data_IF_100269793611
#
_entry.id   IF_100269793611
#
_cell.length_a   1.000
_cell.length_b   1.000
_cell.length_c   1.000
_cell.angle_alpha   90.00
_cell.angle_beta   90.00
_cell.angle_gamma   90.00
#
_symmetry.space_group_name_H-M   'P 1'
#
loop_
_entity.id
_entity.type
_entity.pdbx_description
1 polymer ?
#
# COMPACT_ATOMS: atom_id res chain seq x y z
N UNK A 1 20.33 -13.29 -45.74
CA UNK A 1 21.37 -12.00 -44.96
C UNK A 1 20.10 -11.84 -44.04
N UNK A 2 19.28 -12.87 -42.97
CA UNK A 2 18.01 -12.56 -42.61
C UNK A 2 18.29 -12.37 -40.98
N UNK A 3 19.82 -12.73 -40.36
CA UNK A 3 19.97 -12.58 -38.98
C UNK A 3 20.51 -11.36 -38.19
N UNK A 4 20.49 -10.30 -39.22
CA UNK A 4 21.18 -9.02 -38.57
C UNK A 4 19.61 -8.70 -37.96
N UNK A 5 18.45 -8.83 -39.12
CA UNK A 5 17.06 -7.75 -38.74
C UNK A 5 16.39 -8.46 -37.83
N UNK A 6 16.38 -9.84 -37.36
CA UNK A 6 15.88 -10.65 -36.18
C UNK A 6 16.26 -9.57 -34.99
N UNK A 7 17.57 -9.79 -34.36
CA UNK A 7 18.61 -9.22 -33.85
C UNK A 7 17.89 -7.80 -33.30
N UNK A 8 17.89 -7.41 -34.24
CA UNK A 8 17.24 -5.50 -34.50
C UNK A 8 15.45 -5.55 -34.08
N UNK A 9 15.31 -6.44 -34.83
CA UNK A 9 13.87 -6.58 -33.84
C UNK A 9 13.78 -7.06 -32.26
N UNK A 10 14.51 -7.98 -31.56
CA UNK A 10 14.21 -8.42 -30.87
C UNK A 10 14.74 -7.15 -29.85
N UNK A 11 15.27 -6.67 -29.85
CA UNK A 11 16.14 -4.75 -29.20
C UNK A 11 15.25 -4.05 -29.41
N UNK A 12 14.34 -3.59 -30.37
CA UNK A 12 13.15 -2.82 -30.48
C UNK A 12 11.89 -3.46 -29.40
N UNK A 13 11.54 -4.41 -30.18
CA UNK A 13 10.43 -5.76 -29.02
C UNK A 13 10.82 -5.24 -27.70
N UNK A 14 12.07 -5.31 -26.95
CA UNK A 14 12.66 -5.63 -25.93
C UNK A 14 13.00 -3.62 -24.93
N UNK A 15 12.77 -2.90 -25.98
CA UNK A 15 12.70 -1.38 -25.75
C UNK A 15 11.26 -1.35 -25.78
N UNK A 16 10.29 -1.45 -26.30
CA UNK A 16 9.12 -1.47 -25.92
C UNK A 16 8.29 -2.39 -25.28
N UNK A 17 8.99 -3.20 -24.76
CA UNK A 17 8.65 -4.02 -23.21
C UNK A 17 7.34 -5.21 -24.48
N UNK A 18 8.06 -5.25 -25.16
CA UNK A 18 7.08 -6.47 -25.86
C UNK A 18 7.53 -7.96 -25.37
N UNK A 19 7.29 -8.12 -24.27
CA UNK A 19 8.19 -9.53 -23.82
C UNK A 19 7.58 -10.79 -24.50
N UNK A 20 6.07 -10.85 -25.14
CA UNK A 20 5.81 -12.24 -25.50
C UNK A 20 6.17 -11.84 -26.94
N UNK A 21 6.46 -10.91 -27.76
CA UNK A 21 7.04 -10.82 -28.90
C UNK A 21 8.51 -11.65 -29.16
N UNK A 22 9.15 -11.01 -28.12
CA UNK A 22 10.21 -11.37 -28.03
C UNK A 22 10.10 -12.81 -27.56
N UNK A 23 9.70 -13.20 -26.61
CA UNK A 23 9.84 -15.16 -26.79
C UNK A 23 8.89 -15.33 -27.55
N UNK A 24 8.34 -14.96 -28.52
CA UNK A 24 7.70 -15.45 -29.90
C UNK A 24 9.48 -15.44 -30.85
N UNK A 25 9.49 -14.33 -30.83
CA UNK A 25 10.24 -14.61 -31.98
C UNK A 25 11.91 -15.36 -31.43
N UNK A 26 12.04 -15.19 -30.36
CA UNK A 26 13.44 -16.56 -29.67
C UNK A 26 12.92 -18.06 -29.96
N UNK A 27 11.63 -17.84 -30.25
CA UNK A 27 11.51 -19.15 -29.97
C UNK A 27 11.69 -20.01 -31.62
N UNK A 28 11.13 -18.77 -32.40
CA UNK A 28 11.18 -19.30 -33.91
C UNK A 28 12.59 -18.87 -34.56
N UNK A 29 13.60 -18.46 -33.96
CA UNK A 29 14.95 -18.11 -33.97
C UNK A 29 16.16 -19.46 -33.11
N UNK A 30 15.07 -19.99 -32.82
CA UNK A 30 15.71 -21.57 -32.05
C UNK A 30 17.34 -20.57 -31.15
N UNK A 31 16.90 -19.43 -30.29
CA UNK A 31 18.19 -19.02 -29.72
C UNK A 31 18.38 -20.38 -28.65
N UNK A 32 20.03 -20.29 -28.00
CA UNK A 32 20.37 -20.85 -27.21
C UNK A 32 20.05 -20.95 -25.97
N UNK A 33 19.51 -21.62 -24.97
CA UNK A 33 18.82 -21.38 -23.74
C UNK A 33 19.88 -20.34 -22.46
N UNK A 34 20.76 -20.87 -22.91
CA UNK A 34 21.89 -19.90 -22.01
C UNK A 34 21.49 -18.41 -22.22
N UNK A 35 21.62 -17.93 -23.46
CA UNK A 35 21.23 -16.53 -24.10
C UNK A 35 20.03 -15.91 -24.18
N UNK A 36 18.67 -17.08 -24.20
CA UNK A 36 17.44 -16.76 -23.57
C UNK A 36 17.26 -16.07 -22.31
N UNK A 37 18.06 -17.27 -21.44
CA UNK A 37 17.55 -16.58 -20.35
C UNK A 37 18.47 -15.59 -19.71
N UNK A 38 19.20 -14.62 -20.43
CA UNK A 38 20.04 -13.26 -20.32
C UNK A 38 19.47 -12.51 -20.66
N UNK A 39 18.67 -12.41 -21.76
CA UNK A 39 17.43 -11.63 -22.51
C UNK A 39 16.09 -11.65 -21.53
N UNK A 40 15.36 -12.47 -21.44
CA UNK A 40 14.59 -12.57 -20.12
C UNK A 40 14.78 -11.66 -19.34
N UNK A 41 15.97 -12.28 -18.13
CA UNK A 41 16.28 -11.92 -17.40
C UNK A 41 16.37 -9.92 -17.33
N UNK A 42 16.95 -9.68 -18.17
CA UNK A 42 17.27 -8.65 -18.99
C UNK A 42 15.56 -7.21 -18.81
N UNK A 43 14.51 -8.29 -19.63
CA UNK A 43 13.34 -7.26 -20.12
C UNK A 43 12.49 -8.07 -18.46
N UNK A 44 12.69 -8.81 -18.00
CA UNK A 44 11.82 -8.53 -15.93
C UNK A 44 12.51 -7.83 -15.37
N UNK A 45 13.73 -7.37 -15.69
CA UNK A 45 14.58 -6.10 -14.80
C UNK A 45 13.84 -4.60 -15.25
N UNK A 46 13.59 -4.44 -16.64
CA UNK A 46 13.27 -3.53 -17.83
C UNK A 46 11.38 -3.65 -17.20
N UNK A 47 10.88 -4.62 -16.89
CA UNK A 47 9.20 -4.62 -16.27
C UNK A 47 9.37 -4.17 -15.13
N UNK A 48 10.16 -4.64 -14.28
CA UNK A 48 10.50 -4.00 -12.94
C UNK A 48 10.20 -2.21 -12.47
N UNK A 49 11.30 -1.77 -13.47
CA UNK A 49 11.65 -0.37 -13.44
C UNK A 49 10.18 0.42 -13.48
N UNK A 50 9.36 -0.10 -15.00
CA UNK A 50 8.22 0.33 -15.29
C UNK A 50 7.17 -0.26 -14.31
N UNK A 51 7.29 -0.77 -13.18
CA UNK A 51 6.49 -1.19 -12.20
C UNK A 51 5.32 -2.24 -12.91
N UNK A 52 5.65 -2.92 -13.95
CA UNK A 52 4.68 -3.84 -14.32
C UNK A 52 5.10 -5.41 -13.78
N UNK A 53 5.00 -5.07 -12.21
CA UNK A 53 5.89 -6.90 -11.45
C UNK A 53 4.76 -8.27 -12.12
N UNK A 54 3.97 -7.75 -12.08
CA UNK A 54 2.79 -9.01 -12.30
C UNK A 54 3.75 -9.89 -13.93
N UNK A 55 4.11 -8.75 -15.04
CA UNK A 55 4.42 -9.58 -16.00
C UNK A 55 6.17 -10.09 -15.88
N UNK A 56 6.76 -9.44 -15.29
CA UNK A 56 7.92 -9.48 -15.07
C UNK A 56 8.57 -10.68 -14.34
N UNK A 57 7.27 -10.80 -13.27
CA UNK A 57 7.07 -12.28 -12.25
C UNK A 57 6.68 -13.53 -13.24
N UNK A 58 5.72 -13.66 -14.26
CA UNK A 58 5.44 -14.50 -15.56
C UNK A 58 6.53 -14.83 -16.16
N UNK A 59 7.60 -13.60 -16.98
CA UNK A 59 8.45 -13.74 -17.61
C UNK A 59 9.47 -14.90 -16.34
N UNK A 60 9.86 -14.17 -15.50
CA UNK A 60 10.99 -15.24 -14.36
C UNK A 60 10.41 -16.37 -14.61
N UNK A 61 9.12 -16.58 -14.03
CA UNK A 61 8.45 -17.68 -13.10
C UNK A 61 8.52 -19.23 -14.45
N UNK A 62 7.92 -18.55 -15.00
CA UNK A 62 7.42 -19.34 -16.94
C UNK A 62 8.73 -19.72 -17.49
N UNK A 63 9.36 -18.46 -17.79
CA UNK A 63 10.10 -18.86 -18.79
C UNK A 63 11.47 -18.97 -18.95
N UNK A 64 11.92 -18.19 -18.01
CA UNK A 64 13.06 -18.45 -17.45
C UNK A 64 13.41 -19.08 -16.28
N UNK A 65 12.58 -19.47 -15.85
CA UNK A 65 12.44 -20.41 -14.40
C UNK A 65 13.45 -20.31 -13.98
N UNK A 66 13.79 -18.98 -13.28
CA UNK A 66 14.61 -18.41 -12.63
C UNK A 66 13.97 -17.83 -10.91
N UNK A 67 13.63 -18.83 -10.09
CA UNK A 67 12.52 -19.03 -9.16
C UNK A 67 13.02 -18.07 -7.69
N UNK A 68 14.41 -18.03 -7.62
CA UNK A 68 15.19 -16.98 -6.74
C UNK A 68 14.73 -15.41 -7.15
N UNK A 69 15.75 -14.93 -8.00
CA UNK A 69 15.14 -13.84 -8.44
C UNK A 69 13.52 -13.59 -8.99
N UNK A 70 13.08 -14.68 -8.84
CA UNK A 70 11.07 -14.04 -8.89
C UNK A 70 10.49 -14.27 -7.21
N UNK A 71 11.26 -15.11 -6.38
CA UNK A 71 10.77 -15.08 -5.45
C UNK A 71 11.02 -13.41 -4.54
N UNK A 72 12.45 -12.99 -4.91
CA UNK A 72 13.20 -11.98 -4.36
C UNK A 72 12.33 -10.49 -5.06
N UNK A 73 12.17 -10.75 -5.99
CA UNK A 73 11.36 -9.52 -7.03
C UNK A 73 9.89 -9.39 -6.20
N UNK A 74 9.03 -11.06 -6.05
CA UNK A 74 7.79 -10.61 -5.02
C UNK A 74 7.94 -10.08 -3.78
N UNK A 75 9.10 -10.78 -2.93
CA UNK A 75 9.20 -9.79 -1.63
C UNK A 75 9.54 -8.45 -1.80
N UNK A 76 10.59 -7.63 -2.87
CA UNK A 76 10.76 -6.20 -2.69
C UNK A 76 8.90 -5.69 -3.06
N UNK A 77 8.26 -6.01 -3.76
CA UNK A 77 7.21 -5.54 -4.34
C UNK A 77 6.17 -6.04 -3.13
N UNK A 78 6.38 -6.51 -1.92
CA UNK A 78 5.16 -6.99 -0.34
C UNK A 78 4.35 -8.25 -1.45
N UNK A 79 4.52 -8.80 -2.45
CA UNK A 79 4.12 -9.47 -2.69
C UNK A 79 4.01 -11.07 -2.03
N UNK A 80 4.17 -11.06 -0.53
CA UNK A 80 4.58 -12.25 0.43
C UNK A 80 3.67 -13.40 -0.17
N UNK A 81 2.43 -13.11 -0.09
CA UNK A 81 1.39 -14.97 -0.38
C UNK A 81 1.50 -15.45 -1.70
N UNK A 82 2.03 -14.67 -2.78
CA UNK A 82 2.47 -15.68 -4.19
C UNK A 82 3.87 -15.82 -3.89
N UNK A 83 4.87 -15.48 -3.26
CA UNK A 83 6.62 -15.59 -2.85
C UNK A 83 6.14 -16.79 -1.75
N UNK A 84 5.58 -16.92 -0.64
CA UNK A 84 5.01 -18.30 -0.06
C UNK A 84 4.48 -19.49 -0.97
N UNK A 85 3.68 -19.14 -1.90
CA UNK A 85 2.82 -20.24 -2.73
C UNK A 85 3.90 -20.98 -3.77
N UNK A 86 4.63 -19.70 -4.12
CA UNK A 86 5.68 -20.25 -5.16
C UNK A 86 6.97 -21.23 -4.55
N UNK A 87 7.72 -20.56 -3.34
CA UNK A 87 8.07 -21.41 -3.06
C UNK A 87 8.01 -22.78 -2.45
N UNK A 88 6.61 -23.25 -1.45
CA UNK A 88 6.05 -24.19 -0.74
C UNK A 88 5.95 -25.38 -2.24
N UNK A 89 5.43 -24.17 -3.56
CA UNK A 89 4.83 -25.38 -4.85
C UNK A 89 6.39 -25.85 -5.43
N UNK A 90 7.05 -25.45 -5.05
CA UNK A 90 8.06 -25.77 -5.83
C UNK A 90 9.34 -26.54 -4.60
N UNK A 91 9.22 -26.80 -3.45
CA UNK A 91 9.66 -27.61 -2.46
C UNK A 91 11.18 -26.23 -2.10
N UNK A 92 10.97 -25.03 -2.39
CA UNK A 92 12.27 -24.53 -2.01
C UNK A 92 12.20 -23.52 -0.53
N UNK A 93 12.16 -24.79 0.39
CA UNK A 93 12.57 -24.31 1.72
C UNK A 93 12.94 -23.61 2.55
N UNK A 94 14.48 -23.52 1.75
CA UNK A 94 15.76 -22.72 1.98
C UNK A 94 15.22 -21.48 2.02
N UNK A 95 14.41 -21.20 1.03
CA UNK A 95 13.84 -19.59 0.74
C UNK A 95 12.64 -18.97 1.84
N UNK A 96 12.26 -19.79 2.30
CA UNK A 96 10.90 -19.50 3.23
C UNK A 96 11.11 -18.92 4.35
N UNK A 97 13.02 -18.55 5.35
CA UNK A 97 13.31 -17.78 6.43
C UNK A 97 13.04 -16.47 6.06
N UNK A 98 14.14 -16.43 4.32
CA UNK A 98 14.22 -14.88 3.93
C UNK A 98 12.78 -14.47 3.79
N UNK A 99 12.10 -15.47 3.59
CA UNK A 99 10.41 -14.33 3.06
C UNK A 99 9.82 -14.05 4.75
N UNK A 100 10.00 -14.89 5.26
CA UNK A 100 9.28 -14.77 7.47
C UNK A 100 10.38 -13.40 7.27
N UNK A 101 11.57 -13.26 7.40
CA UNK A 101 12.31 -12.26 7.95
C UNK A 101 12.00 -10.98 7.10
N UNK A 102 12.00 -11.06 5.80
CA UNK A 102 11.15 -9.69 5.06
C UNK A 102 10.04 -9.28 5.38
N UNK A 103 8.83 -10.37 5.59
CA UNK A 103 7.15 -9.99 6.31
C UNK A 103 7.97 -9.47 7.43
N UNK A 104 8.32 -9.92 8.64
CA UNK A 104 8.47 -9.32 9.81
C UNK A 104 9.13 -7.90 9.76
N UNK A 105 10.17 -7.42 8.75
CA UNK A 105 10.16 -6.41 8.56
C UNK A 105 9.41 -5.68 7.83
N UNK A 106 8.98 -5.97 7.45
CA UNK A 106 7.60 -5.18 6.48
C UNK A 106 6.61 -4.82 7.50
N UNK A 107 6.15 -5.89 8.26
CA UNK A 107 4.97 -5.39 9.76
C UNK A 107 5.26 -4.93 10.86
N UNK A 108 7.00 -4.51 10.88
CA UNK A 108 7.71 -3.92 11.34
C UNK A 108 7.13 -2.79 11.32
N UNK A 109 7.80 -2.13 9.94
CA UNK A 109 7.39 -1.23 9.46
C UNK A 109 6.28 -0.52 9.24
N UNK A 110 5.23 -1.87 8.79
CA UNK A 110 3.62 -1.19 9.04
C UNK A 110 3.16 -0.65 10.76
N UNK A 111 4.09 -0.90 11.75
CA UNK A 111 3.50 -0.83 13.07
C UNK A 111 2.83 0.96 12.77
N UNK A 112 1.69 1.35 13.16
CA UNK A 112 1.05 2.51 12.82
C UNK A 112 1.83 3.45 14.12
N UNK A 113 3.09 3.81 14.40
CA UNK A 113 3.59 4.21 15.36
C UNK A 113 3.32 5.99 15.03
N UNK A 114 4.15 6.04 13.50
CA UNK A 114 3.61 7.12 12.96
C UNK A 114 2.17 8.22 12.79
N UNK A 115 1.36 6.74 12.16
CA UNK A 115 -0.18 7.82 12.13
C UNK A 115 -0.87 7.96 13.96
N UNK A 116 -0.53 7.23 14.07
CA UNK A 116 -0.79 7.29 16.18
C UNK A 116 -0.56 8.72 16.39
N UNK A 117 0.89 9.31 16.33
CA UNK A 117 1.38 10.40 16.89
C UNK A 117 0.92 11.77 15.99
N UNK A 118 0.77 11.55 14.76
CA UNK A 118 0.09 12.39 14.02
C UNK A 118 -1.22 12.68 13.83
N UNK A 119 -2.28 11.55 14.52
CA UNK A 119 -3.38 11.49 14.85
C UNK A 119 -3.50 12.07 16.30
N UNK A 120 -3.05 11.96 17.35
CA UNK A 120 -2.61 12.53 18.64
C UNK A 120 -2.48 14.40 18.37
N UNK A 121 -1.36 14.59 17.53
CA UNK A 121 -1.14 15.91 16.92
C UNK A 121 -2.57 16.73 16.51
N UNK A 122 -3.24 15.73 15.59
CA UNK A 122 -4.27 16.89 14.66
C UNK A 122 -5.47 16.72 15.44
N UNK A 123 -5.99 15.66 16.60
CA UNK A 123 -7.03 15.74 17.49
C UNK A 123 -6.42 17.25 18.47
N UNK A 124 -5.30 17.42 19.16
CA UNK A 124 -4.77 18.24 20.14
C UNK A 124 -4.94 19.62 19.42
N UNK A 125 -4.81 19.49 18.06
CA UNK A 125 -4.95 21.16 17.38
C UNK A 125 -6.55 21.51 16.62
N UNK A 126 -7.36 20.50 16.82
CA UNK A 126 -8.51 20.26 16.74
C UNK A 126 -9.32 21.15 17.79
N UNK A 127 -8.53 20.17 19.03
CA UNK A 127 -8.99 21.11 19.92
C UNK A 127 -9.00 22.17 20.59
N UNK A 128 -7.81 22.74 19.99
CA UNK A 128 -7.17 24.34 20.32
C UNK A 128 -8.30 25.27 19.61
N UNK A 129 -8.55 24.72 18.53
CA UNK A 129 -9.17 25.71 17.21
C UNK A 129 -10.56 26.09 17.45
N UNK A 130 -10.83 24.48 18.60
CA UNK A 130 -12.71 24.85 18.85
C UNK A 130 -12.59 25.65 19.88
N UNK A 131 -12.01 25.69 20.79
CA UNK A 131 -11.73 26.11 22.20
C UNK A 131 -11.55 27.95 22.09
N UNK A 132 -10.66 28.15 21.05
CA UNK A 132 -10.10 29.59 20.57
C UNK A 132 -12.02 29.81 19.60
N UNK A 133 -12.48 29.38 19.05
CA UNK A 133 -13.45 29.32 18.43
C UNK A 133 -14.73 29.81 19.31
N UNK A 134 -15.13 29.00 19.99
CA UNK A 134 -15.65 29.49 21.64
C UNK A 134 -15.33 31.04 22.07
N UNK A 135 -13.97 31.14 22.08
CA UNK A 135 -13.88 31.66 22.75
C UNK A 135 -13.60 33.38 22.24
N UNK A 136 -13.60 32.92 21.01
CA UNK A 136 -13.96 34.64 20.15
C UNK A 136 -15.28 34.30 19.91
N UNK A 137 -16.35 33.61 19.76
CA UNK A 137 -17.81 33.99 19.73
C UNK A 137 -18.27 34.23 21.24
N UNK A 138 -17.75 33.79 22.28
CA UNK A 138 -17.47 34.48 23.50
C UNK A 138 -17.34 36.02 23.52
N UNK A 139 -16.23 36.44 23.16
CA UNK A 139 -16.01 37.89 23.10
C UNK A 139 -16.66 38.48 22.29
N UNK A 140 -17.31 38.35 21.13
CA UNK A 140 -18.20 38.87 20.06
C UNK A 140 -19.85 38.88 21.19
N UNK A 141 -20.16 38.21 22.07
CA UNK A 141 -21.02 38.40 22.78
C UNK A 141 -20.94 39.29 24.13
N UNK A 142 -19.75 40.03 23.98
CA UNK A 142 -19.35 41.06 25.09
C UNK A 142 -19.67 42.27 24.62
N UNK A 143 -20.44 42.42 23.60
CA UNK A 143 -21.23 43.82 23.33
C UNK A 143 -22.84 43.48 23.58
N UNK A 144 -23.10 43.67 24.87
CA UNK A 144 -24.13 43.55 25.12
C UNK A 144 -25.75 44.54 24.56
N UNK A 145 -25.59 44.09 22.86
CA UNK A 145 -27.31 44.60 22.42
C UNK A 145 -28.01 44.00 23.61
N UNK A 146 -28.88 44.44 24.57
CA UNK A 146 -29.95 43.80 24.97
C UNK A 146 -30.89 42.65 24.41
N UNK A 147 -30.39 41.51 24.27
CA UNK A 147 -31.50 40.14 23.91
C UNK A 147 -32.41 40.56 24.25
N UNK A 148 -33.74 40.49 23.74
CA UNK A 148 -34.95 40.71 24.27
C UNK A 148 -35.58 38.92 24.94
N UNK A 149 -36.38 39.56 25.95
CA UNK A 149 -36.45 37.56 26.86
C UNK A 149 -37.21 36.91 25.76
N UNK A 150 -37.56 37.34 24.68
CA UNK A 150 -38.04 36.36 23.01
C UNK A 150 -36.59 36.00 22.52
N UNK A 151 -35.64 36.75 22.69
CA UNK A 151 -34.84 36.03 21.80
C UNK A 151 -33.83 35.26 22.44
N UNK A 152 -33.60 35.08 24.32
CA UNK A 152 -33.22 34.40 24.96
C UNK A 152 -34.62 32.69 25.25
N UNK A 153 -35.39 32.91 24.87
CA UNK A 153 -36.52 31.57 24.72
C UNK A 153 -36.13 31.01 23.67
N UNK A 154 -35.58 31.59 22.34
CA UNK A 154 -35.50 31.14 21.04
C UNK A 154 -33.89 30.37 21.30
N UNK A 155 -32.74 30.84 21.48
CA UNK A 155 -31.56 30.67 22.19
C UNK A 155 -31.77 28.82 22.68
N UNK A 156 -32.55 28.90 23.76
CA UNK A 156 -32.52 28.25 25.17
C UNK A 156 -33.57 26.94 24.26
N UNK A 157 -34.50 26.96 23.24
CA UNK A 157 -35.26 26.23 22.54
C UNK A 157 -33.97 25.47 21.70
N UNK A 158 -33.26 26.06 20.93
CA UNK A 158 -32.26 25.27 20.15
C UNK A 158 -31.08 24.69 21.09
N UNK A 159 -30.49 25.08 21.79
CA UNK A 159 -30.05 24.25 22.70
C UNK A 159 -30.42 22.88 23.22
N UNK A 160 -31.53 23.10 23.80
CA UNK A 160 -32.56 22.04 24.04
C UNK A 160 -32.42 21.07 23.00
N UNK A 161 -32.91 21.17 21.55
CA UNK A 161 -32.72 20.25 20.98
C UNK A 161 -31.57 19.88 20.32
N UNK A 162 -30.33 20.00 20.84
CA UNK A 162 -29.32 19.72 20.39
C UNK A 162 -28.51 19.18 21.60
N UNK A 163 -29.04 18.66 22.62
CA UNK A 163 -29.02 17.95 23.48
C UNK A 163 -29.15 15.96 23.42
N UNK A 164 -30.48 16.09 22.56
CA UNK A 164 -30.93 14.78 22.54
C UNK A 164 -30.42 13.58 21.84
N UNK A 165 -29.05 13.66 20.93
CA UNK A 165 -28.40 12.89 20.13
C UNK A 165 -27.03 12.78 20.51
N UNK A 166 -27.01 12.31 21.91
CA UNK A 166 -25.58 11.75 22.12
C UNK A 166 -25.48 10.56 23.37
N UNK A 167 -26.67 9.95 23.79
CA UNK A 167 -26.92 8.69 24.40
C UNK A 167 -27.25 7.39 23.99
N UNK A 168 -26.26 6.79 23.22
CA UNK A 168 -26.49 5.60 22.87
C UNK A 168 -25.20 4.74 23.10
N UNK A 169 -24.44 4.04 23.87
CA UNK A 169 -24.56 3.04 23.34
C UNK A 169 -22.20 3.20 24.11
N UNK A 170 -22.44 2.47 25.20
CA UNK A 170 -21.37 1.79 26.05
C UNK A 170 -21.47 1.64 27.56
N UNK A 171 -22.70 0.69 27.84
CA UNK A 171 -22.35 -0.21 28.63
C UNK A 171 -21.18 -1.39 28.92
N UNK A 172 -20.13 -0.74 29.92
CA UNK A 172 -19.94 -1.74 31.02
C UNK A 172 -18.98 -3.44 30.42
N UNK A 173 -17.97 -3.32 30.38
CA UNK A 173 -17.46 -4.58 30.56
C UNK A 173 -16.49 -4.39 31.73
N UNK A 174 -16.11 -4.05 32.90
CA UNK A 174 -14.84 -4.30 34.09
C UNK A 174 -15.12 -5.13 34.63
N UNK A 175 -14.68 -6.39 34.55
CA UNK A 175 -14.90 -7.88 35.68
C UNK A 175 -13.73 -7.46 36.48
N UNK A 176 -13.19 -7.12 37.16
CA UNK A 176 -12.54 -7.16 38.59
C UNK A 176 -11.16 -8.12 38.17
N UNK A 177 -9.88 -6.66 38.95
CA UNK A 177 -8.51 -7.54 39.33
C UNK A 177 -9.21 -7.06 40.54
N UNK A 178 -9.02 -8.06 41.41
CA UNK A 178 -8.66 -8.19 43.16
C UNK A 178 -8.24 -8.88 43.50
N UNK A 179 -7.95 -9.73 43.57
CA UNK A 179 -6.94 -11.07 44.88
C UNK A 179 -5.64 -11.60 44.20
#
# INVERSE_FOLDING_TARGET
>A
MNAGLHKEAIEEYRLGLGWREVIRLMTVLKYDESVKRDVLGKIADDLVKEKRVEEAVIVLESHNKDYKKTIKTLMDFKSFRHAICLAVSLGLDLELPTIADGLSKYLGDLKLLSFKDQFERYRRRLKIARKEQMNRNRVKVKNPQKLTQDELAAIAQVICDTDTEEEVGGEEILMEVNK
#
